data_IF_543221602382
#
_entry.id   IF_543221602382
#
_cell.length_a   1.000
_cell.length_b   1.000
_cell.length_c   1.000
_cell.angle_alpha   90.00
_cell.angle_beta   90.00
_cell.angle_gamma   90.00
#
_symmetry.space_group_name_H-M   'P 1'
#
loop_
_entity.id
_entity.type
_entity.pdbx_description
1 polymer ?
#
# COMPACT_ATOMS: atom_id res chain seq x y z
N UNK A 1 11.16 21.20 -1.26
CA UNK A 1 10.33 20.61 -1.12
C UNK A 1 9.34 20.99 -2.83
N UNK A 2 9.34 20.16 -3.71
CA UNK A 2 9.01 20.76 -5.28
C UNK A 2 7.65 20.22 -5.49
N UNK A 3 6.38 21.39 -5.30
CA UNK A 3 5.21 20.70 -5.43
C UNK A 3 4.67 20.65 -6.63
N UNK A 4 4.49 19.88 -7.12
CA UNK A 4 3.70 19.12 -9.00
C UNK A 4 2.72 19.45 -9.03
N UNK A 5 1.74 20.08 -9.38
CA UNK A 5 0.49 19.83 -9.68
C UNK A 5 0.64 19.54 -10.97
N UNK A 6 -0.74 18.23 -10.94
CA UNK A 6 -1.19 17.56 -12.26
C UNK A 6 -2.75 17.30 -12.01
N UNK A 7 -3.27 18.05 -13.33
CA UNK A 7 -4.73 18.20 -13.45
C UNK A 7 -5.23 16.85 -14.16
N UNK A 8 -4.60 15.67 -14.54
CA UNK A 8 -4.91 14.43 -14.93
C UNK A 8 -5.55 13.78 -13.80
N UNK A 9 -7.11 13.07 -14.16
CA UNK A 9 -8.23 12.54 -13.56
C UNK A 9 -7.90 11.11 -13.38
N UNK A 10 -6.79 10.69 -12.24
CA UNK A 10 -6.78 9.38 -12.51
C UNK A 10 -7.99 8.46 -12.66
N UNK A 11 -7.95 7.30 -13.41
CA UNK A 11 -9.02 6.75 -13.57
C UNK A 11 -9.51 6.05 -12.31
N UNK A 12 -10.75 5.79 -11.57
CA UNK A 12 -11.38 4.96 -10.60
C UNK A 12 -11.01 3.59 -10.80
N UNK A 13 -9.97 2.97 -10.82
CA UNK A 13 -9.22 1.50 -10.37
C UNK A 13 -9.99 0.70 -9.38
N UNK A 14 -11.42 0.57 -8.84
CA UNK A 14 -11.81 -0.21 -8.21
C UNK A 14 -12.05 -1.81 -8.46
N UNK A 15 -10.74 -2.33 -8.54
CA UNK A 15 -10.96 -3.66 -8.68
C UNK A 15 -10.58 -4.41 -7.20
N UNK A 16 -12.01 -5.12 -6.64
CA UNK A 16 -11.74 -5.77 -5.93
C UNK A 16 -10.87 -6.86 -6.11
N UNK A 17 -9.90 -7.62 -5.06
CA UNK A 17 -9.08 -8.52 -5.35
C UNK A 17 -9.79 -10.02 -4.10
N UNK A 18 -10.60 -10.65 -4.84
CA UNK A 18 -10.93 -12.01 -4.18
C UNK A 18 -9.64 -12.85 -3.93
N UNK A 19 -9.77 -13.82 -2.40
CA UNK A 19 -8.69 -14.41 -1.88
C UNK A 19 -9.33 -15.92 -2.12
N UNK A 20 -8.97 -16.18 -3.41
CA UNK A 20 -9.25 -17.54 -4.00
C UNK A 20 -8.53 -18.72 -3.53
N UNK A 21 -7.20 -18.55 -2.53
CA UNK A 21 -6.52 -19.57 -1.28
C UNK A 21 -7.56 -19.53 -0.56
N UNK A 22 -7.89 -18.99 0.10
CA UNK A 22 -9.03 -19.07 1.37
C UNK A 22 -10.26 -20.08 1.09
N UNK A 23 -10.96 -19.34 -0.25
CA UNK A 23 -11.94 -20.09 -0.60
C UNK A 23 -11.72 -21.35 -1.04
N UNK A 24 -10.52 -21.72 -1.53
CA UNK A 24 -10.40 -23.18 -2.12
C UNK A 24 -9.84 -24.13 -0.59
N UNK A 25 -9.79 -23.77 -0.30
CA UNK A 25 -9.04 -24.35 1.29
C UNK A 25 -10.29 -24.65 2.65
N UNK A 26 -11.54 -23.69 2.15
CA UNK A 26 -12.36 -23.97 2.85
C UNK A 26 -13.80 -24.81 2.19
N UNK A 27 -13.77 -25.75 2.65
CA UNK A 27 -15.65 -26.53 2.02
C UNK A 27 -16.55 -25.80 2.65
N UNK A 28 -16.67 -25.02 3.40
CA UNK A 28 -17.99 -24.36 4.33
C UNK A 28 -18.09 -23.20 2.62
N UNK A 29 -16.81 -22.96 2.54
CA UNK A 29 -17.35 -21.30 1.80
C UNK A 29 -17.81 -21.64 0.50
N UNK A 30 -17.29 -22.96 -0.06
CA UNK A 30 -17.28 -23.98 -1.28
C UNK A 30 -18.82 -24.30 -1.14
N UNK A 31 -19.69 -24.53 -0.49
CA UNK A 31 -20.83 -24.59 -0.23
C UNK A 31 -21.56 -24.07 -0.18
N UNK A 32 -22.06 -23.37 0.41
CA UNK A 32 -22.16 -21.87 0.98
C UNK A 32 -22.28 -21.28 -0.96
N UNK A 33 -21.26 -21.16 -1.37
CA UNK A 33 -21.48 -20.32 -2.45
C UNK A 33 -22.56 -20.98 -4.03
N UNK A 34 -22.05 -22.44 -3.39
CA UNK A 34 -22.67 -23.45 -4.76
C UNK A 34 -24.31 -23.29 -4.18
N UNK A 35 -24.34 -23.43 -2.87
CA UNK A 35 -26.51 -22.57 -2.50
C UNK A 35 -26.28 -21.55 -3.07
N UNK A 36 -25.84 -20.74 -2.96
CA UNK A 36 -26.00 -19.62 -3.45
C UNK A 36 -26.27 -18.68 -4.61
N UNK A 37 -25.15 -19.67 -5.61
CA UNK A 37 -25.37 -19.69 -7.15
C UNK A 37 -26.46 -20.41 -7.72
N UNK A 38 -26.90 -21.36 -7.21
CA UNK A 38 -28.19 -22.51 -7.39
C UNK A 38 -29.32 -21.50 -7.09
N UNK A 39 -29.58 -20.89 -5.70
CA UNK A 39 -30.71 -19.63 -5.29
C UNK A 39 -30.61 -18.74 -6.81
N UNK A 40 -29.59 -17.74 -6.89
CA UNK A 40 -29.88 -17.00 -7.95
C UNK A 40 -30.06 -16.89 -9.43
N UNK A 41 -29.72 -18.66 -9.31
CA UNK A 41 -29.61 -18.64 -10.92
C UNK A 41 -31.07 -19.36 -11.31
N UNK A 42 -31.75 -20.29 -9.89
CA UNK A 42 -33.46 -20.35 -10.16
C UNK A 42 -33.82 -19.36 -10.20
N UNK A 43 -33.94 -18.30 -9.53
CA UNK A 43 -34.82 -16.78 -9.92
C UNK A 43 -34.49 -16.19 -11.01
N UNK A 44 -33.54 -16.65 -11.82
CA UNK A 44 -33.60 -16.08 -13.25
C UNK A 44 -33.90 -17.35 -14.30
N UNK A 45 -34.43 -18.11 -14.04
CA UNK A 45 -34.75 -19.35 -14.30
C UNK A 45 -36.14 -19.18 -14.96
N UNK A 46 -36.56 -18.11 -15.81
CA UNK A 46 -37.77 -18.07 -17.08
C UNK A 46 -37.37 -19.03 -18.54
N UNK A 47 -38.19 -19.61 -18.97
CA UNK A 47 -38.72 -20.27 -20.40
C UNK A 47 -37.84 -18.99 -21.20
N UNK A 48 -36.37 -19.50 -21.74
CA UNK A 48 -35.70 -18.56 -22.53
C UNK A 48 -34.70 -19.24 -23.08
N UNK A 49 -34.10 -18.35 -24.35
CA UNK A 49 -33.15 -19.13 -25.16
C UNK A 49 -31.37 -19.30 -24.47
N UNK A 50 -31.24 -20.40 -25.12
CA UNK A 50 -30.08 -21.30 -24.68
C UNK A 50 -28.99 -20.67 -24.13
N UNK A 51 -28.84 -19.42 -25.16
CA UNK A 51 -27.65 -18.33 -25.02
C UNK A 51 -27.68 -17.33 -23.64
N UNK A 52 -29.70 -16.93 -23.56
CA UNK A 52 -29.93 -16.02 -22.46
C UNK A 52 -29.81 -16.80 -20.85
N UNK A 53 -29.78 -18.23 -21.43
CA UNK A 53 -29.79 -19.20 -19.65
C UNK A 53 -28.27 -18.90 -19.49
N UNK A 54 -27.15 -19.14 -19.99
CA UNK A 54 -25.99 -19.22 -19.84
C UNK A 54 -25.25 -18.12 -19.31
N UNK A 55 -26.40 -16.65 -20.02
CA UNK A 55 -25.96 -15.31 -19.58
C UNK A 55 -26.25 -15.63 -17.99
N UNK A 56 -27.12 -15.66 -17.88
CA UNK A 56 -28.01 -15.61 -16.36
C UNK A 56 -26.69 -16.33 -15.37
N UNK A 57 -26.50 -17.60 -16.12
CA UNK A 57 -25.77 -18.54 -15.28
C UNK A 57 -24.47 -17.59 -14.79
N UNK A 58 -24.07 -16.83 -16.09
CA UNK A 58 -22.60 -15.76 -15.65
C UNK A 58 -22.77 -15.07 -14.77
N UNK A 59 -24.26 -14.45 -14.69
CA UNK A 59 -24.45 -13.61 -13.97
C UNK A 59 -24.42 -14.14 -12.20
N UNK A 60 -25.33 -14.72 -12.23
CA UNK A 60 -25.36 -15.43 -10.55
C UNK A 60 -24.20 -16.15 -10.30
N UNK A 61 -23.25 -16.23 -10.86
CA UNK A 61 -21.81 -16.67 -10.63
C UNK A 61 -21.18 -15.28 -9.83
N UNK A 62 -21.30 -14.28 -10.92
CA UNK A 62 -20.66 -13.18 -10.75
C UNK A 62 -21.06 -12.42 -9.31
N UNK A 63 -22.48 -12.63 -9.31
CA UNK A 63 -22.84 -12.10 -7.91
C UNK A 63 -22.60 -13.12 -6.63
N UNK A 64 -22.90 -14.10 -6.55
CA UNK A 64 -22.49 -15.42 -5.70
C UNK A 64 -20.63 -15.02 -5.49
N UNK A 65 -20.31 -14.86 -6.20
CA UNK A 65 -18.72 -14.55 -6.05
C UNK A 65 -18.85 -13.36 -5.21
N UNK A 66 -18.71 -12.35 -5.62
CA UNK A 66 -19.10 -10.81 -4.76
C UNK A 66 -19.60 -11.05 -3.51
N UNK A 67 -20.93 -12.05 -3.41
CA UNK A 67 -21.46 -12.22 -1.98
C UNK A 67 -20.48 -12.97 -0.95
N UNK A 68 -19.85 -14.25 -1.23
CA UNK A 68 -19.09 -15.25 -0.41
C UNK A 68 -17.71 -15.33 -0.86
N UNK A 69 -17.25 -15.20 -0.98
CA UNK A 69 -15.48 -14.96 -1.96
C UNK A 69 -15.30 -13.89 -0.98
N UNK A 70 -14.36 -13.84 0.10
CA UNK A 70 -13.37 -13.02 1.15
C UNK A 70 -12.92 -12.09 -0.08
N UNK A 71 -13.05 -11.13 0.48
CA UNK A 71 -12.05 -10.07 -0.55
C UNK A 71 -10.43 -10.07 0.49
N UNK A 72 -9.46 -10.03 -0.80
CA UNK A 72 -8.29 -9.98 -0.13
C UNK A 72 -7.63 -9.07 0.60
N UNK A 73 -7.11 -9.22 1.98
CA UNK A 73 -6.91 -8.04 2.88
C UNK A 73 -5.66 -6.84 2.01
N UNK A 74 -5.54 -5.51 2.07
CA UNK A 74 -4.30 -5.11 1.52
C UNK A 74 -3.67 -4.95 2.54
N UNK A 75 -2.49 -6.03 2.39
CA UNK A 75 -1.14 -5.45 3.28
C UNK A 75 -0.90 -4.15 3.42
N UNK A 76 -1.10 -3.33 4.83
CA UNK A 76 -0.36 -2.13 5.18
C UNK A 76 1.13 -2.74 4.92
N UNK A 77 1.70 -1.50 4.10
CA UNK A 77 2.96 -1.77 4.00
C UNK A 77 3.66 -1.06 5.89
N UNK A 78 4.03 -1.83 6.38
CA UNK A 78 4.88 -1.71 7.78
C UNK A 78 5.63 -0.29 7.30
N UNK A 79 5.44 0.45 8.01
CA UNK A 79 5.96 2.25 7.33
C UNK A 79 7.53 1.67 8.26
N UNK A 80 8.75 1.93 7.90
CA UNK A 80 9.91 1.75 8.37
C UNK A 80 10.27 2.62 9.08
N UNK A 81 9.66 3.69 8.93
CA UNK A 81 9.52 5.20 10.25
C UNK A 81 8.89 4.84 11.66
N UNK A 82 8.32 3.41 12.02
CA UNK A 82 8.30 3.37 13.26
C UNK A 82 8.60 2.17 13.86
N UNK A 83 10.20 2.19 13.56
CA UNK A 83 11.11 1.01 13.69
C UNK A 83 11.79 1.43 15.21
N UNK A 84 11.66 0.69 15.88
CA UNK A 84 12.06 1.34 18.12
C UNK A 84 13.98 2.50 17.95
N UNK A 85 14.29 1.73 16.93
CA UNK A 85 15.53 2.57 17.01
C UNK A 85 15.69 3.90 16.40
N UNK A 86 14.34 3.93 15.35
CA UNK A 86 14.56 5.28 14.97
C UNK A 86 13.60 6.16 15.71
N UNK A 87 12.96 5.54 16.31
CA UNK A 87 11.94 6.15 17.41
C UNK A 87 13.28 6.79 18.28
N UNK A 88 13.55 5.78 19.07
CA UNK A 88 14.52 6.22 19.95
C UNK A 88 16.02 7.46 19.36
N UNK A 89 16.46 6.84 17.98
CA UNK A 89 17.29 8.22 17.89
C UNK A 89 16.62 9.87 17.87
N UNK A 90 15.51 9.61 17.40
CA UNK A 90 14.51 10.88 17.72
C UNK A 90 14.05 11.66 18.28
N UNK A 91 13.99 10.66 19.48
CA UNK A 91 14.21 11.03 21.10
C UNK A 91 15.21 11.52 21.50
N UNK A 92 16.50 10.96 21.20
CA UNK A 92 18.13 11.44 21.68
C UNK A 92 18.10 13.27 20.90
N UNK A 93 17.90 12.98 19.35
CA UNK A 93 18.00 14.49 18.83
C UNK A 93 17.15 15.49 19.79
N UNK A 94 15.78 14.92 19.76
CA UNK A 94 14.82 15.99 20.98
C UNK A 94 15.13 16.75 22.02
N UNK A 95 15.66 15.60 22.93
CA UNK A 95 15.97 15.94 24.35
C UNK A 95 17.81 16.67 23.66
N UNK A 96 18.38 16.75 22.92
CA UNK A 96 19.56 17.26 22.80
C UNK A 96 19.27 18.83 22.67
N UNK A 97 18.23 18.60 21.58
CA UNK A 97 17.56 20.40 20.75
C UNK A 97 17.05 20.98 22.30
N UNK A 98 16.09 20.46 23.11
CA UNK A 98 15.68 21.20 24.31
C UNK A 98 17.04 21.88 25.57
N UNK A 99 18.38 20.56 25.31
CA UNK A 99 19.76 20.93 26.17
C UNK A 99 20.35 22.29 25.07
N UNK A 100 20.12 22.27 23.87
CA UNK A 100 20.82 23.37 23.90
C UNK A 100 20.10 24.46 23.80
N UNK A 101 18.81 24.30 23.68
CA UNK A 101 17.81 25.45 23.55
C UNK A 101 18.18 26.43 25.40
N UNK A 102 18.32 25.52 26.42
CA UNK A 102 18.37 25.55 27.77
C UNK A 102 19.32 26.36 27.99
N UNK A 103 20.56 25.79 27.73
CA UNK A 103 22.36 26.52 27.95
C UNK A 103 22.99 26.46 26.82
N UNK A 104 22.61 26.38 25.76
CA UNK A 104 23.54 26.46 24.01
C UNK A 104 25.13 26.73 24.91
N UNK A 105 25.31 25.93 25.75
CA UNK A 105 27.20 25.49 25.42
C UNK A 105 27.32 24.57 23.90
N UNK A 106 28.60 24.23 24.32
CA UNK A 106 29.44 24.19 23.26
C UNK A 106 29.40 22.32 22.80
N UNK A 107 29.27 22.13 24.38
CA UNK A 107 28.96 20.67 24.59
C UNK A 107 27.41 20.40 23.83
N UNK A 108 26.74 21.37 24.61
CA UNK A 108 25.26 20.67 24.00
C UNK A 108 24.82 20.69 22.72
N UNK A 109 25.73 21.97 22.10
CA UNK A 109 25.61 21.63 20.41
C UNK A 109 26.41 20.52 19.64
N UNK A 110 27.46 20.37 20.50
CA UNK A 110 28.19 18.38 19.69
C UNK A 110 27.46 17.62 20.13
N UNK A 111 26.54 17.46 21.72
CA UNK A 111 25.91 16.40 21.56
C UNK A 111 24.50 16.34 20.50
N UNK A 112 23.76 17.29 20.14
CA UNK A 112 22.85 17.49 19.13
C UNK A 112 23.38 16.90 17.80
N UNK A 113 24.92 17.64 17.72
CA UNK A 113 25.28 17.12 16.03
C UNK A 113 25.55 15.57 16.30
N UNK A 114 25.93 15.28 17.43
CA UNK A 114 26.28 13.56 17.35
C UNK A 114 24.71 12.81 17.13
N UNK A 115 23.67 13.41 18.24
CA UNK A 115 22.54 12.68 17.56
C UNK A 115 22.00 12.47 16.46
N UNK A 116 21.87 13.65 15.70
CA UNK A 116 21.38 13.93 14.52
C UNK A 116 22.69 12.91 13.73
N UNK A 117 23.60 12.76 13.51
CA UNK A 117 24.79 11.90 12.82
C UNK A 117 23.96 10.41 13.42
N UNK A 118 23.82 10.16 14.50
CA UNK A 118 23.34 8.95 14.67
C UNK A 118 21.84 8.63 13.83
N UNK A 119 21.16 9.83 14.18
CA UNK A 119 19.80 9.58 13.58
C UNK A 119 19.79 8.97 12.18
N UNK A 120 20.51 9.90 11.47
CA UNK A 120 20.97 9.34 9.78
C UNK A 120 21.37 7.87 9.45
N UNK A 121 22.28 7.78 10.54
CA UNK A 121 23.10 6.19 10.21
C UNK A 121 22.02 5.68 10.53
N UNK A 122 20.82 5.53 11.70
CA UNK A 122 20.21 4.15 11.78
C UNK A 122 19.50 4.27 10.67
N UNK A 123 18.99 5.87 9.65
CA UNK A 123 18.25 5.38 8.33
C UNK A 123 18.76 4.19 7.46
N UNK A 124 20.06 4.78 7.19
CA UNK A 124 20.56 4.19 6.56
C UNK A 124 20.80 3.02 6.51
N UNK A 125 21.48 2.54 7.71
CA UNK A 125 21.44 0.96 8.28
C UNK A 125 20.22 0.25 7.84
N UNK A 126 18.93 0.79 8.79
CA UNK A 126 17.98 -0.16 8.10
C UNK A 126 17.24 -0.07 7.24
N UNK A 127 17.40 1.00 6.42
CA UNK A 127 17.12 0.74 4.88
C UNK A 127 18.04 -0.02 3.95
N UNK A 128 19.18 -0.21 4.55
CA UNK A 128 20.16 -0.96 3.94
C UNK A 128 19.65 -2.74 4.40
N UNK A 129 19.25 -2.67 5.42
CA UNK A 129 18.74 -3.77 5.97
C UNK A 129 17.38 -4.59 5.27
N UNK A 130 16.53 -3.71 5.64
CA UNK A 130 15.37 -3.60 4.76
C UNK A 130 15.45 -4.38 2.83
N UNK A 131 16.73 -3.55 2.34
CA UNK A 131 16.91 -3.98 0.58
C UNK A 131 17.02 -5.16 0.65
N UNK A 132 18.79 -5.44 2.22
CA UNK A 132 18.71 -7.00 1.86
C UNK A 132 18.12 -8.22 2.17
N UNK A 133 16.93 -7.81 2.95
CA UNK A 133 15.99 -8.62 3.42
C UNK A 133 14.96 -8.98 2.13
N UNK A 134 15.13 -8.10 1.30
CA UNK A 134 13.73 -8.31 0.30
C UNK A 134 14.71 -8.91 -0.88
N UNK A 135 16.08 -8.52 -1.40
CA UNK A 135 16.97 -9.28 -1.78
C UNK A 135 16.72 -10.90 -1.97
N UNK A 136 17.02 -11.13 -0.14
CA UNK A 136 17.28 -12.71 0.68
C UNK A 136 16.27 -13.23 0.09
N UNK A 137 14.76 -12.71 0.50
CA UNK A 137 13.43 -13.41 0.09
C UNK A 137 13.11 -13.49 -1.28
N UNK A 138 13.54 -12.67 -2.20
CA UNK A 138 13.90 -12.82 -3.54
C UNK A 138 14.31 -14.25 -4.21
N UNK A 139 15.70 -14.07 -3.90
CA UNK A 139 16.64 -15.28 -4.33
C UNK A 139 15.82 -16.72 -3.63
N UNK A 140 15.16 -16.79 -2.28
CA UNK A 140 15.18 -18.24 -1.65
C UNK A 140 13.31 -18.29 -2.45
N UNK A 141 12.93 -17.74 -3.42
CA UNK A 141 11.24 -18.24 -3.74
C UNK A 141 11.49 -19.36 -5.09
N UNK A 142 10.51 -20.18 -5.42
CA UNK A 142 10.58 -21.13 -6.02
C UNK A 142 11.18 -20.89 -7.47
N UNK A 143 11.37 -21.52 -8.10
CA UNK A 143 12.48 -20.54 -9.67
C UNK A 143 10.72 -20.35 -10.47
N UNK A 144 9.58 -20.75 -10.72
CA UNK A 144 8.38 -19.79 -11.26
C UNK A 144 8.12 -18.60 -10.95
N UNK A 145 8.16 -18.49 -8.99
CA UNK A 145 7.69 -17.42 -8.18
C UNK A 145 8.94 -16.09 -8.52
N UNK A 146 10.21 -16.90 -8.71
CA UNK A 146 11.81 -15.94 -8.51
C UNK A 146 11.07 -14.62 -9.29
N UNK A 147 10.84 -15.30 -10.86
CA UNK A 147 11.20 -13.81 -11.89
C UNK A 147 9.98 -12.51 -11.17
N UNK A 148 8.26 -13.07 -11.26
CA UNK A 148 7.86 -12.23 -10.59
C UNK A 148 7.92 -11.02 -9.20
N UNK A 149 8.59 -11.68 -8.22
CA UNK A 149 8.85 -11.02 -6.80
C UNK A 149 10.28 -10.35 -7.03
N UNK A 150 11.28 -10.71 -7.98
CA UNK A 150 12.13 -10.32 -8.34
C UNK A 150 11.71 -8.57 -8.86
N UNK A 151 10.78 -8.64 -10.12
CA UNK A 151 9.93 -7.40 -11.00
C UNK A 151 9.77 -6.80 -9.50
N UNK A 152 9.05 -7.26 -8.33
CA UNK A 152 8.28 -6.50 -7.33
C UNK A 152 9.59 -5.55 -6.30
N UNK A 153 10.72 -6.43 -6.06
CA UNK A 153 12.03 -5.93 -5.18
C UNK A 153 12.81 -4.79 -6.02
N UNK A 154 12.85 -5.11 -7.61
CA UNK A 154 13.68 -4.06 -8.91
C UNK A 154 12.40 -2.91 -8.70
N UNK A 155 11.57 -3.01 -8.74
CA UNK A 155 10.37 -1.58 -8.98
C UNK A 155 10.18 -1.02 -7.61
N UNK A 156 10.50 -1.40 -6.42
CA UNK A 156 10.66 -0.78 -5.24
C UNK A 156 11.93 0.07 -4.98
N UNK A 157 13.71 -0.41 -5.31
CA UNK A 157 14.58 -0.08 -5.04
C UNK A 157 14.56 0.89 -6.23
N UNK A 158 14.29 0.82 -7.62
CA UNK A 158 14.31 1.91 -8.56
C UNK A 158 12.98 3.04 -8.36
N UNK A 159 11.91 2.80 -7.58
CA UNK A 159 11.65 3.88 -7.13
C UNK A 159 10.07 4.09 -8.50
N UNK A 160 10.26 2.65 -9.20
CA UNK A 160 9.60 2.90 -10.76
C UNK A 160 8.05 2.99 -11.07
N UNK A 161 7.73 2.56 -9.50
CA UNK A 161 6.20 2.49 -8.84
C UNK A 161 5.84 3.26 -8.13
N UNK A 162 6.75 3.91 -7.33
CA UNK A 162 6.50 4.47 -5.86
C UNK A 162 5.03 6.04 -6.53
N UNK A 163 4.33 6.00 -5.70
CA UNK A 163 3.36 7.53 -5.70
C UNK A 163 4.01 8.47 -6.18
N UNK A 164 3.92 9.31 -7.10
CA UNK A 164 4.54 10.70 -6.73
C UNK A 164 4.61 11.88 -6.02
N UNK A 165 5.57 11.63 -4.64
CA UNK A 165 5.72 12.24 -3.64
C UNK A 165 5.84 14.08 -4.16
N UNK A 166 4.74 14.73 -3.27
CA UNK A 166 4.59 15.88 -3.82
C UNK A 166 3.63 16.49 -4.67
N UNK A 167 2.33 14.99 -5.06
CA UNK A 167 1.17 15.94 -6.09
C UNK A 167 0.08 16.20 -4.89
N UNK A 168 -0.48 18.27 -5.53
CA UNK A 168 -1.38 17.78 -4.54
C UNK A 168 -2.82 17.48 -4.67
N UNK A 169 -3.43 16.93 -3.26
CA UNK A 169 -4.00 16.28 -2.76
C UNK A 169 -5.60 17.28 -3.37
N UNK A 170 -6.67 16.69 -4.61
CA UNK A 170 -7.94 16.60 -4.60
C UNK A 170 -8.46 15.79 -5.76
N UNK A 171 -9.43 15.59 -6.11
CA UNK A 171 -10.43 14.48 -6.46
C UNK A 171 -10.47 15.27 -7.67
N UNK A 172 -10.82 16.64 -7.89
CA UNK A 172 -10.95 17.01 -9.23
C UNK A 172 -9.78 17.90 -9.70
N UNK A 173 -9.63 18.46 -10.78
CA UNK A 173 -8.50 19.34 -10.93
C UNK A 173 -8.66 20.42 -10.49
N UNK A 174 -10.21 21.25 -10.32
CA UNK A 174 -10.13 22.54 -9.74
C UNK A 174 -10.37 22.61 -8.47
N UNK A 175 -10.33 21.22 -7.54
CA UNK A 175 -9.96 21.00 -6.16
C UNK A 175 -8.66 21.09 -6.09
N UNK A 176 -7.57 20.46 -6.93
CA UNK A 176 -6.40 20.51 -6.64
C UNK A 176 -5.49 22.08 -6.90
N UNK A 177 -6.26 22.70 -7.91
CA UNK A 177 -5.81 23.81 -8.20
C UNK A 177 -6.30 24.95 -6.94
N UNK A 178 -7.55 24.80 -6.34
CA UNK A 178 -7.28 25.50 -5.33
C UNK A 178 -6.73 24.97 -4.09
N UNK A 179 -6.56 23.46 -3.74
CA UNK A 179 -5.23 23.64 -2.96
C UNK A 179 -3.70 23.67 -2.98
N UNK A 180 -3.47 23.95 -4.36
CA UNK A 180 -2.66 24.37 -5.03
C UNK A 180 -2.02 25.85 -4.36
N UNK A 181 -3.41 26.92 -4.68
CA UNK A 181 -3.25 27.76 -4.14
C UNK A 181 -3.34 28.25 -2.98
N UNK A 182 -3.42 27.36 -2.02
CA UNK A 182 -3.43 27.22 -0.57
C UNK A 182 -2.29 27.01 -0.22
N UNK A 183 -1.62 26.08 -0.43
CA UNK A 183 -0.33 25.69 -0.12
C UNK A 183 0.86 27.04 -0.68
N UNK A 184 0.57 27.66 -1.99
CA UNK A 184 1.76 28.52 -2.44
C UNK A 184 0.98 30.35 -1.61
N UNK A 185 -0.01 30.18 -1.19
CA UNK A 185 -0.22 31.06 -0.17
C UNK A 185 -0.01 31.24 0.92
N UNK A 186 0.48 30.51 1.67
CA UNK A 186 1.16 29.56 2.90
C UNK A 186 2.56 29.33 2.92
N UNK A 187 3.82 30.00 1.76
CA UNK A 187 5.30 29.50 1.61
C UNK A 187 5.43 31.10 1.96
#
# INVERSE_FOLDING_TARGET
MRVRLSLRVPKPIHKVRYDWKLFSASDELQKQYTVEVKNRFEVLEIEEDANERYQRFVEANRQAMESCVPEKEKKKCKSFLGHPEIVRAREMVETASKSVNATSDFKATQNLKEAKTLLYNTYDQLKEQEIKEKIHRAENLPDDSRYGEAWVVINEITGRKKTIEGQVAGASPKERVKTWHLYDALG
#
